data_IF_307164162018
#
_entry.id   IF_307164162018
#
_cell.length_a   1.000
_cell.length_b   1.000
_cell.length_c   1.000
_cell.angle_alpha   90.00
_cell.angle_beta   90.00
_cell.angle_gamma   90.00
#
_symmetry.space_group_name_H-M   'P 1'
#
loop_
_entity.id
_entity.type
_entity.pdbx_description
1 polymer ?
#
# COMPACT_ATOMS: atom_id res chain seq x y z
N UNK A 1 -46.64 -6.31 -26.25
CA UNK A 1 -45.83 -7.09 -25.73
C UNK A 1 -44.55 -6.41 -25.47
N UNK A 2 -43.75 -5.58 -24.51
CA UNK A 2 -42.87 -5.35 -24.38
C UNK A 2 -41.94 -6.60 -23.49
N UNK A 3 -40.55 -6.90 -23.84
CA UNK A 3 -40.06 -7.92 -23.31
C UNK A 3 -39.56 -7.37 -22.19
N UNK A 4 -39.63 -8.06 -21.28
CA UNK A 4 -39.74 -7.99 -19.41
C UNK A 4 -37.97 -8.32 -18.87
N UNK A 5 -37.02 -8.06 -19.72
CA UNK A 5 -35.19 -8.49 -19.84
C UNK A 5 -34.82 -7.00 -20.40
N UNK A 6 -35.95 -6.37 -20.64
CA UNK A 6 -35.07 -4.77 -21.05
C UNK A 6 -34.80 -3.80 -20.62
N UNK A 7 -35.89 -4.03 -19.17
CA UNK A 7 -35.39 -3.08 -17.85
C UNK A 7 -34.23 -3.38 -17.07
N UNK A 8 -33.17 -4.16 -17.18
CA UNK A 8 -32.04 -4.31 -16.38
C UNK A 8 -30.44 -3.84 -16.48
N UNK A 9 -30.84 -3.02 -17.94
CA UNK A 9 -29.64 -2.24 -18.24
C UNK A 9 -29.69 -0.78 -17.64
N UNK A 10 -28.80 -0.77 -16.93
CA UNK A 10 -29.05 0.77 -16.00
C UNK A 10 -28.52 1.42 -17.50
N UNK A 11 -29.27 3.09 -17.36
CA UNK A 11 -28.74 3.99 -18.23
C UNK A 11 -27.41 3.71 -18.15
N UNK A 12 -26.36 4.13 -19.66
CA UNK A 12 -25.13 4.05 -19.43
C UNK A 12 -24.87 5.43 -18.40
N UNK A 13 -23.99 5.02 -17.38
CA UNK A 13 -23.55 6.26 -16.37
C UNK A 13 -22.68 7.08 -17.44
N UNK A 14 -23.47 7.84 -17.56
CA UNK A 14 -22.69 9.15 -17.80
C UNK A 14 -21.53 9.02 -18.13
N UNK A 15 -20.43 9.26 -19.30
CA UNK A 15 -19.20 9.05 -19.88
C UNK A 15 -18.15 10.17 -18.80
N UNK A 16 -18.04 9.76 -17.00
CA UNK A 16 -17.79 10.61 -15.90
C UNK A 16 -15.82 10.01 -16.45
N UNK A 17 -15.68 10.77 -17.72
CA UNK A 17 -13.99 11.03 -17.39
C UNK A 17 -13.07 10.04 -17.13
N UNK A 18 -13.45 8.83 -17.49
CA UNK A 18 -11.86 7.94 -17.45
C UNK A 18 -11.29 8.35 -18.37
N UNK A 19 -10.21 9.13 -17.93
CA UNK A 19 -9.14 9.98 -18.54
C UNK A 19 -7.90 9.40 -17.92
N UNK A 20 -6.57 9.78 -18.15
CA UNK A 20 -5.34 10.04 -17.73
C UNK A 20 -5.14 10.93 -16.62
N UNK A 21 -4.54 10.72 -16.30
CA UNK A 21 -3.76 11.23 -14.41
C UNK A 21 -3.68 12.63 -14.96
N UNK A 22 -4.72 13.93 -14.82
CA UNK A 22 -4.21 15.62 -15.13
C UNK A 22 -2.66 15.64 -15.06
N UNK A 23 -2.01 15.41 -14.05
CA UNK A 23 -0.43 14.98 -13.22
C UNK A 23 0.28 14.12 -14.32
N UNK A 24 0.46 13.31 -14.48
CA UNK A 24 0.99 12.54 -15.74
C UNK A 24 0.90 13.42 -16.57
N UNK A 25 -0.47 13.43 -17.93
CA UNK A 25 0.46 14.31 -18.99
C UNK A 25 0.46 15.48 -19.09
N UNK A 26 0.64 16.28 -17.64
CA UNK A 26 1.10 17.82 -17.56
C UNK A 26 3.01 17.23 -17.10
N UNK A 27 3.05 16.31 -16.61
CA UNK A 27 4.38 15.84 -16.52
C UNK A 27 5.22 15.83 -18.15
N UNK A 28 4.37 14.54 -18.69
CA UNK A 28 5.14 14.53 -19.85
C UNK A 28 5.40 15.69 -20.69
N UNK A 29 4.16 16.73 -20.51
CA UNK A 29 4.14 17.85 -21.79
C UNK A 29 5.40 18.76 -21.41
N UNK A 30 5.39 19.13 -19.78
CA UNK A 30 7.15 20.18 -19.30
C UNK A 30 7.77 19.39 -19.70
N UNK A 31 8.21 17.70 -20.21
CA UNK A 31 9.42 17.04 -20.48
C UNK A 31 9.83 17.53 -21.48
N UNK A 32 8.75 17.52 -22.61
CA UNK A 32 8.66 17.48 -23.77
C UNK A 32 9.25 18.99 -24.46
N UNK A 33 8.16 20.21 -23.73
CA UNK A 33 8.25 21.29 -24.01
C UNK A 33 9.10 22.20 -22.95
N UNK A 34 9.84 22.18 -21.88
CA UNK A 34 10.29 22.71 -20.78
C UNK A 34 10.36 24.06 -20.64
N UNK A 35 10.36 24.65 -21.74
CA UNK A 35 10.50 26.31 -21.63
C UNK A 35 8.96 26.71 -22.37
N UNK A 36 8.24 26.23 -22.88
CA UNK A 36 7.08 26.66 -23.51
C UNK A 36 5.81 26.95 -22.86
N UNK A 37 5.29 27.88 -22.48
CA UNK A 37 3.93 28.00 -21.69
C UNK A 37 3.01 27.76 -22.52
N UNK A 38 1.92 26.39 -22.34
CA UNK A 38 1.34 25.63 -22.75
C UNK A 38 -0.23 26.53 -22.18
N UNK A 39 -1.11 26.69 -22.42
CA UNK A 39 -2.72 27.00 -22.23
C UNK A 39 -3.05 25.71 -21.58
N UNK A 40 -4.05 26.30 -20.82
CA UNK A 40 -5.07 25.46 -19.95
C UNK A 40 -6.14 24.40 -21.04
N UNK A 41 -6.58 25.25 -22.04
CA UNK A 41 -7.35 24.42 -22.67
C UNK A 41 -7.01 23.78 -23.58
N UNK A 42 -5.51 23.99 -23.72
CA UNK A 42 -4.35 23.04 -24.77
C UNK A 42 -4.07 21.57 -23.91
N UNK A 43 -4.08 21.74 -22.38
CA UNK A 43 -3.98 20.71 -22.21
C UNK A 43 -5.25 19.98 -21.47
N UNK A 44 -6.64 20.23 -21.64
CA UNK A 44 -7.62 19.39 -21.30
C UNK A 44 -7.55 18.81 -22.97
N UNK A 45 -7.20 19.33 -24.08
CA UNK A 45 -7.53 19.01 -25.65
C UNK A 45 -6.44 18.39 -25.89
N UNK A 46 -4.91 17.80 -25.47
CA UNK A 46 -3.97 16.87 -25.22
C UNK A 46 -4.55 15.94 -24.35
N UNK A 47 -5.44 16.01 -23.26
CA UNK A 47 -5.61 14.97 -22.51
C UNK A 47 -6.96 14.36 -23.15
N UNK A 48 -8.06 15.07 -23.99
CA UNK A 48 -8.89 14.60 -24.83
C UNK A 48 -8.34 13.47 -25.54
N UNK A 49 -7.74 14.04 -26.43
CA UNK A 49 -6.53 13.21 -27.73
C UNK A 49 -5.87 11.96 -27.05
N UNK A 50 -5.46 12.00 -25.68
CA UNK A 50 -5.06 10.82 -25.51
C UNK A 50 -5.74 9.19 -25.17
N UNK A 51 -7.24 10.03 -24.50
CA UNK A 51 -8.34 9.14 -24.36
C UNK A 51 -9.04 8.25 -25.21
N UNK A 52 -8.92 9.71 -26.81
CA UNK A 52 -9.40 9.10 -28.26
C UNK A 52 -8.44 8.47 -28.86
N UNK A 53 -6.78 8.05 -28.61
CA UNK A 53 -6.03 7.60 -29.08
C UNK A 53 -6.08 6.24 -28.63
N UNK A 54 -6.32 5.80 -27.09
CA UNK A 54 -6.75 4.56 -26.78
C UNK A 54 -7.60 3.75 -27.47
N UNK A 55 -9.25 4.80 -27.73
CA UNK A 55 -9.93 4.12 -27.90
C UNK A 55 -9.73 3.82 -29.53
N UNK A 56 -9.09 4.56 -30.79
CA UNK A 56 -8.42 4.80 -32.27
C UNK A 56 -7.71 3.12 -32.32
N UNK A 57 -6.75 2.82 -31.37
CA UNK A 57 -5.93 2.04 -31.03
C UNK A 57 -6.34 0.43 -30.95
N UNK A 58 -7.43 0.77 -30.17
CA UNK A 58 -8.28 -0.58 -29.49
C UNK A 58 -9.42 -1.32 -30.40
N UNK A 59 -10.04 -0.39 -31.10
CA UNK A 59 -11.19 -0.54 -31.86
C UNK A 59 -10.64 -1.57 -33.47
N UNK A 60 -9.19 -0.41 -33.57
CA UNK A 60 -8.54 -1.36 -34.91
C UNK A 60 -7.74 -2.68 -34.33
N UNK A 61 -7.52 -2.88 -33.03
CA UNK A 61 -6.80 -3.76 -32.46
C UNK A 61 -8.15 -5.00 -32.27
N UNK A 62 -9.13 -4.66 -32.21
CA UNK A 62 -10.90 -5.14 -32.17
C UNK A 62 -10.74 -5.20 -33.53
N UNK A 63 -10.66 -4.81 -34.37
CA UNK A 63 -10.75 -5.43 -36.06
C UNK A 63 -10.02 -6.25 -36.61
N UNK A 64 -8.40 -5.92 -36.15
CA UNK A 64 -7.41 -7.15 -36.70
C UNK A 64 -8.29 -8.42 -35.87
N UNK A 65 -8.49 -8.57 -34.14
CA UNK A 65 -8.80 -9.85 -33.51
C UNK A 65 -9.89 -10.47 -34.15
N UNK A 66 -10.92 -9.94 -34.72
CA UNK A 66 -11.92 -10.60 -35.28
C UNK A 66 -11.45 -10.97 -36.43
N UNK A 67 -10.90 -9.91 -37.60
CA UNK A 67 -10.46 -10.86 -38.86
C UNK A 67 -9.61 -12.13 -38.46
N UNK A 68 -9.13 -12.30 -37.30
CA UNK A 68 -7.97 -13.17 -37.48
C UNK A 68 -8.66 -14.62 -36.68
N UNK A 69 -10.51 -14.32 -36.80
CA UNK A 69 -10.91 -15.08 -35.66
C UNK A 69 -10.53 -15.27 -34.61
N UNK A 70 -9.92 -14.41 -33.47
CA UNK A 70 -9.41 -14.28 -32.90
C UNK A 70 -10.95 -13.73 -31.30
N UNK A 71 -11.10 -14.59 -30.00
CA UNK A 71 -11.82 -13.36 -29.08
C UNK A 71 -11.37 -12.75 -28.23
N UNK A 72 -10.13 -12.68 -28.20
CA UNK A 72 -9.16 -11.93 -27.01
C UNK A 72 -8.16 -11.20 -27.79
N UNK A 73 -8.04 -9.83 -27.61
CA UNK A 73 -7.00 -9.04 -28.22
C UNK A 73 -5.74 -9.33 -27.58
N UNK A 74 -4.80 -9.61 -27.76
CA UNK A 74 -3.33 -9.79 -27.72
C UNK A 74 -2.53 -8.67 -28.49
N UNK A 75 -0.89 -8.99 -27.44
CA UNK A 75 -0.36 -7.88 -28.38
C UNK A 75 0.14 -7.49 -30.11
N UNK A 76 0.22 -8.72 -30.39
CA UNK A 76 0.16 -8.90 -31.78
C UNK A 76 -1.07 -8.14 -32.64
N UNK A 77 -1.99 -7.82 -32.20
CA UNK A 77 -3.03 -7.35 -32.81
C UNK A 77 -3.00 -5.74 -32.65
N UNK A 78 -2.70 -5.34 -31.27
CA UNK A 78 -2.10 -4.07 -31.15
C UNK A 78 -0.95 -3.63 -31.76
N UNK A 79 -0.01 -4.10 -32.75
CA UNK A 79 1.28 -4.18 -33.20
C UNK A 79 0.69 -3.78 -34.91
N UNK A 80 0.01 -4.95 -35.22
CA UNK A 80 -0.56 -4.60 -36.35
C UNK A 80 -1.60 -3.55 -36.87
N UNK A 81 -2.84 -3.33 -35.35
CA UNK A 81 -3.47 -2.02 -35.81
C UNK A 81 -2.43 -0.60 -36.01
N UNK A 82 -1.24 -0.40 -35.04
CA UNK A 82 -0.16 0.22 -35.34
C UNK A 82 0.50 0.70 -36.90
N UNK A 83 0.49 -0.33 -37.31
CA UNK A 83 1.07 -0.89 -38.81
C UNK A 83 -0.07 0.12 -39.58
N UNK A 84 -1.33 -0.44 -39.25
CA UNK A 84 -2.59 -0.12 -40.09
C UNK A 84 -3.03 1.70 -40.38
N UNK A 85 -2.49 1.94 -38.83
CA UNK A 85 -2.88 3.42 -38.68
C UNK A 85 -2.33 4.40 -39.01
N UNK A 86 -0.51 3.47 -39.23
CA UNK A 86 0.43 4.82 -39.66
C UNK A 86 1.42 4.78 -38.74
N UNK A 87 0.94 4.60 -37.62
CA UNK A 87 1.71 4.45 -36.41
C UNK A 87 3.02 3.55 -36.49
N UNK A 88 3.90 3.00 -37.44
CA UNK A 88 4.92 2.38 -37.63
C UNK A 88 5.72 2.32 -36.30
N UNK A 89 6.86 3.56 -36.61
CA UNK A 89 7.76 4.25 -35.77
C UNK A 89 7.43 4.34 -34.25
N UNK A 90 6.22 3.88 -33.93
CA UNK A 90 5.88 3.55 -32.28
C UNK A 90 6.50 1.91 -32.34
N UNK A 91 6.15 1.16 -33.30
CA UNK A 91 6.18 -0.60 -32.88
C UNK A 91 7.38 -0.76 -32.03
N UNK A 92 8.45 -0.60 -32.57
CA UNK A 92 9.85 -0.99 -32.09
C UNK A 92 9.94 -0.42 -30.45
N UNK A 93 9.32 0.40 -30.25
CA UNK A 93 9.26 1.07 -28.50
C UNK A 93 8.16 -0.39 -27.93
N UNK A 94 6.97 -0.16 -28.58
CA UNK A 94 5.89 -1.26 -28.12
C UNK A 94 6.66 -2.77 -27.92
N UNK A 95 7.40 -3.23 -28.87
CA UNK A 95 7.88 -4.39 -29.27
C UNK A 95 8.62 -4.65 -27.67
N UNK A 96 9.74 -3.84 -27.49
CA UNK A 96 10.57 -3.90 -26.41
C UNK A 96 9.63 -4.30 -24.81
N UNK A 97 8.66 -3.07 -24.82
CA UNK A 97 7.97 -3.13 -23.85
C UNK A 97 6.82 -4.28 -23.58
N UNK A 98 6.98 -5.38 -24.52
CA UNK A 98 6.08 -6.33 -24.66
C UNK A 98 7.15 -7.60 -24.01
N UNK A 99 8.60 -7.38 -24.71
CA UNK A 99 9.26 -8.38 -24.40
C UNK A 99 9.61 -7.80 -22.93
N UNK A 100 9.95 -6.66 -22.31
CA UNK A 100 9.75 -6.74 -20.73
C UNK A 100 8.39 -6.96 -19.61
N UNK A 101 7.28 -7.11 -20.40
CA UNK A 101 6.39 -7.36 -19.78
C UNK A 101 6.23 -9.07 -19.77
N UNK A 102 7.02 -10.24 -20.87
CA UNK A 102 6.91 -11.37 -21.22
C UNK A 102 7.83 -11.83 -19.51
N UNK A 103 9.33 -10.93 -19.76
CA UNK A 103 10.09 -11.47 -18.57
C UNK A 103 9.71 -11.25 -16.97
N UNK A 104 8.93 -10.24 -16.42
CA UNK A 104 8.09 -9.68 -15.79
C UNK A 104 6.82 -10.81 -15.52
N UNK A 105 6.50 -11.08 -16.36
CA UNK A 105 5.43 -12.67 -16.51
C UNK A 105 5.93 -13.70 -15.95
N UNK A 106 7.19 -14.09 -16.44
CA UNK A 106 8.29 -14.88 -16.37
C UNK A 106 8.71 -15.35 -15.08
N UNK A 107 8.93 -14.20 -14.29
CA UNK A 107 9.88 -14.03 -13.41
C UNK A 107 8.18 -14.52 -12.06
N UNK A 108 7.56 -13.98 -11.76
CA UNK A 108 6.26 -14.07 -11.12
C UNK A 108 5.88 -15.26 -11.39
N UNK A 109 5.76 -16.22 -12.84
CA UNK A 109 5.53 -17.43 -12.79
C UNK A 109 6.47 -18.79 -11.99
N UNK A 110 7.98 -18.33 -11.95
CA UNK A 110 9.14 -18.96 -11.59
C UNK A 110 8.71 -19.06 -9.90
N UNK A 111 8.57 -17.36 -9.51
CA UNK A 111 8.17 -17.35 -8.22
C UNK A 111 7.25 -18.00 -7.36
N UNK A 112 6.10 -17.87 -8.38
CA UNK A 112 5.07 -18.70 -7.40
C UNK A 112 5.01 -20.40 -7.26
N UNK A 113 5.41 -21.20 -8.94
CA UNK A 113 6.29 -22.65 -9.00
C UNK A 113 7.43 -22.91 -7.89
N UNK A 114 8.06 -21.64 -7.46
CA UNK A 114 9.18 -21.97 -6.40
C UNK A 114 8.26 -22.29 -4.79
N UNK A 115 7.22 -21.39 -4.85
CA UNK A 115 6.60 -21.84 -3.55
C UNK A 115 5.56 -22.32 -3.88
N UNK A 116 5.02 -23.18 -4.71
CA UNK A 116 4.16 -24.64 -4.76
C UNK A 116 5.17 -25.60 -4.37
N UNK A 117 6.61 -25.85 -4.72
CA UNK A 117 7.66 -26.87 -4.50
C UNK A 117 8.50 -26.82 -3.39
N UNK A 118 8.60 -25.79 -2.75
CA UNK A 118 9.11 -25.85 -1.66
C UNK A 118 9.75 -26.81 -0.99
N UNK A 119 9.08 -28.02 -1.33
CA UNK A 119 10.10 -29.42 -1.23
C UNK A 119 9.49 -29.89 0.42
N UNK A 120 9.18 -28.75 1.20
CA UNK A 120 8.77 -28.49 2.74
C UNK A 120 7.33 -29.25 2.92
N UNK A 121 6.66 -30.43 3.24
CA UNK A 121 5.46 -30.77 2.93
C UNK A 121 4.22 -30.14 4.13
N UNK A 122 3.17 -29.23 3.54
CA UNK A 122 2.39 -28.23 4.25
C UNK A 122 2.45 -28.49 5.95
N UNK A 123 1.92 -29.60 6.18
CA UNK A 123 2.51 -30.11 7.37
C UNK A 123 3.68 -29.40 8.44
N UNK A 124 4.75 -29.51 7.63
CA UNK A 124 5.77 -29.50 8.69
C UNK A 124 5.85 -28.04 8.39
N UNK A 125 5.14 -27.09 7.23
CA UNK A 125 5.48 -25.80 7.39
C UNK A 125 4.24 -25.41 8.60
N UNK A 126 3.32 -26.04 8.38
CA UNK A 126 1.91 -25.78 9.55
C UNK A 126 2.78 -26.16 11.12
N UNK A 127 3.40 -26.94 11.06
CA UNK A 127 3.77 -27.01 12.98
C UNK A 127 5.22 -25.87 13.01
N UNK A 128 5.72 -25.59 12.06
CA UNK A 128 6.47 -24.49 12.38
C UNK A 128 6.25 -23.21 12.89
N UNK A 129 4.97 -22.57 12.18
CA UNK A 129 4.44 -22.18 12.17
C UNK A 129 3.52 -21.49 13.55
N UNK A 130 2.92 -23.18 14.32
CA UNK A 130 2.28 -23.30 15.36
C UNK A 130 3.29 -22.61 16.46
N UNK A 131 4.75 -23.34 16.37
CA UNK A 131 5.85 -23.21 17.49
C UNK A 131 6.41 -21.97 17.29
N UNK A 132 6.45 -21.15 16.35
CA UNK A 132 6.67 -19.27 16.35
C UNK A 132 5.60 -19.10 17.15
N UNK A 133 4.31 -19.28 17.13
CA UNK A 133 3.01 -18.30 17.37
C UNK A 133 3.24 -18.73 19.00
N UNK A 134 3.29 -20.29 19.13
CA UNK A 134 3.53 -20.41 20.74
C UNK A 134 4.34 -19.64 21.71
N UNK A 135 5.50 -19.83 20.76
CA UNK A 135 6.85 -18.84 21.48
C UNK A 135 6.80 -17.54 21.31
N UNK A 136 5.70 -16.92 20.89
CA UNK A 136 5.77 -15.45 20.62
C UNK A 136 4.42 -15.08 22.19
N UNK A 137 3.61 -16.21 22.41
CA UNK A 137 2.61 -15.84 23.20
C UNK A 137 3.28 -16.35 24.66
N UNK A 138 4.19 -17.33 25.22
CA UNK A 138 5.16 -17.52 25.97
C UNK A 138 5.79 -16.33 26.43
N UNK A 139 6.68 -15.67 25.23
CA UNK A 139 7.53 -14.68 25.75
C UNK A 139 6.11 -13.66 26.15
N UNK A 140 5.44 -12.86 25.47
CA UNK A 140 4.73 -12.04 25.86
C UNK A 140 3.86 -12.23 27.11
N UNK A 141 3.52 -13.75 27.46
CA UNK A 141 2.97 -14.06 28.65
C UNK A 141 4.00 -13.79 30.18
N UNK A 142 5.65 -14.23 29.60
CA UNK A 142 6.93 -13.54 30.77
C UNK A 142 6.88 -12.29 30.48
N UNK A 143 7.11 -11.86 29.77
CA UNK A 143 6.98 -10.37 29.81
C UNK A 143 5.85 -9.41 30.82
N UNK A 144 4.48 -9.79 30.70
CA UNK A 144 3.41 -9.33 31.46
C UNK A 144 3.57 -9.66 32.59
N UNK A 145 3.79 -11.00 32.96
CA UNK A 145 4.14 -11.13 34.03
C UNK A 145 5.67 -10.65 35.05
N UNK A 146 6.54 -10.71 34.32
CA UNK A 146 7.81 -9.93 35.04
C UNK A 146 7.51 -8.07 35.00
N UNK A 147 6.25 -7.57 33.90
CA UNK A 147 6.13 -6.24 34.26
C UNK A 147 4.93 -6.27 35.49
N UNK A 148 4.14 -7.06 35.61
CA UNK A 148 3.11 -7.30 36.51
C UNK A 148 3.90 -7.53 38.33
N UNK A 149 4.83 -8.15 38.38
CA UNK A 149 5.67 -8.47 39.56
C UNK A 149 6.24 -7.44 39.51
N UNK A 150 6.89 -6.34 38.72
CA UNK A 150 7.66 -5.14 38.95
C UNK A 150 6.85 -3.48 39.67
N UNK A 151 5.96 -4.03 39.18
CA UNK A 151 4.74 -3.44 39.28
C UNK A 151 4.56 -3.47 40.76
N UNK A 152 3.87 -4.58 41.28
CA UNK A 152 3.87 -5.20 42.60
C UNK A 152 5.07 -5.00 44.03
N UNK A 153 6.38 -4.99 42.93
CA UNK A 153 6.89 -4.57 44.05
C UNK A 153 7.14 -3.29 43.97
N UNK A 154 6.96 -2.23 43.29
CA UNK A 154 7.48 -0.91 43.31
C UNK A 154 5.92 -0.60 44.36
N UNK A 155 5.00 -1.36 44.25
CA UNK A 155 3.85 -0.65 45.37
C UNK A 155 3.86 -0.89 46.51
N UNK A 156 4.94 -2.28 46.48
CA UNK A 156 5.19 -2.42 47.77
C UNK A 156 6.34 -1.50 48.80
N UNK A 157 7.04 -0.99 47.90
CA UNK A 157 8.31 -0.77 48.68
C UNK A 157 7.74 1.02 48.61
N UNK A 158 6.86 1.96 47.68
CA UNK A 158 6.44 2.96 47.92
C UNK A 158 5.34 2.87 49.30
N UNK A 159 4.89 1.90 49.61
CA UNK A 159 3.85 1.93 50.77
C UNK A 159 4.74 1.52 52.26
N UNK A 160 5.94 1.13 52.17
CA UNK A 160 6.74 1.04 53.11
C UNK A 160 7.72 1.77 53.31
N UNK A 161 7.73 3.06 52.34
CA UNK A 161 8.57 4.38 52.70
C UNK A 161 7.83 5.57 53.23
N UNK A 162 6.47 5.54 52.63
CA UNK A 162 5.28 6.35 52.90
C UNK A 162 5.01 5.47 54.71
N UNK A 163 5.10 4.54 55.27
CA UNK A 163 5.04 4.05 56.67
C UNK A 163 6.15 4.47 57.37
N UNK A 164 7.46 4.38 56.70
CA UNK A 164 8.77 4.48 56.87
C UNK A 164 8.76 6.39 57.19
N UNK A 165 8.51 7.15 56.07
CA UNK A 165 8.17 8.70 56.56
C UNK A 165 7.29 8.90 58.12
N UNK A 166 6.06 8.23 57.90
CA UNK A 166 4.85 8.61 59.05
C UNK A 166 5.74 7.94 60.28
N UNK A 167 6.49 7.11 60.67
CA UNK A 167 7.18 6.90 61.84
C UNK A 167 8.28 7.80 61.92
N UNK A 168 9.40 8.47 60.66
CA UNK A 168 10.24 9.45 61.38
C UNK A 168 9.35 10.82 61.84
N UNK A 169 8.27 10.91 61.25
CA UNK A 169 7.43 12.27 61.79
C UNK A 169 6.62 12.10 63.40
N UNK A 170 6.62 10.75 63.55
CA UNK A 170 6.33 10.70 64.85
C UNK A 170 7.58 10.48 65.66
N UNK A 171 8.53 10.34 65.99
CA UNK A 171 9.85 10.36 66.27
C UNK A 171 11.10 11.55 66.03
N UNK A 172 10.19 12.34 65.73
CA UNK A 172 11.06 13.84 65.84
C UNK A 172 9.76 14.63 66.56
N UNK A 173 9.10 14.03 68.14
CA UNK A 173 8.29 15.01 68.77
C UNK A 173 8.65 14.27 69.82
N UNK A 174 9.67 14.80 70.42
CA UNK A 174 10.46 15.66 72.06
C UNK A 174 12.05 15.23 72.12
N UNK A 175 12.91 16.15 72.04
CA UNK A 175 13.42 16.82 73.17
C UNK A 175 13.43 18.10 72.59
N UNK A 176 13.66 19.12 73.84
CA UNK A 176 13.81 20.80 74.05
C UNK A 176 15.28 20.50 74.49
N UNK A 177 15.88 21.43 73.53
CA UNK A 177 16.93 22.32 74.11
C UNK A 177 16.55 23.79 74.12
N UNK A 178 16.51 23.91 75.76
CA UNK A 178 16.32 25.19 76.46
C UNK A 178 17.85 25.34 77.12
N UNK A 179 18.37 26.10 76.37
CA UNK A 179 19.68 26.92 77.34
C UNK A 179 19.58 27.71 76.90
N UNK A 180 19.31 29.03 77.71
CA UNK A 180 18.80 30.66 78.45
C UNK A 180 20.55 31.07 77.83
N UNK A 181 20.79 32.50 77.54
CA UNK A 181 19.86 33.74 77.80
C UNK A 181 20.75 34.80 77.35
N UNK A 182 20.08 36.02 76.95
CA UNK A 182 20.61 37.43 76.68
C UNK A 182 20.22 38.08 76.80
N UNK A 183 19.32 39.29 77.57
CA UNK A 183 18.81 40.43 77.47
C UNK A 183 17.74 41.15 76.68
N UNK A 184 17.05 41.66 77.25
CA UNK A 184 16.77 43.18 76.96
C UNK A 184 15.62 43.62 78.11
N UNK A 185 15.25 44.45 79.79
CA UNK A 185 15.14 45.27 80.18
C UNK A 185 14.25 45.29 81.37
#
# INVERSE_FOLDING_TARGET
MADPQDELCPPPAEDDDLTLPRASINKIIKELVPSVRVANESRELILNCCTEFIHLISSEANDVCNRRNKKTINAEHVLEALDRLGFCDYKQEAEAVLNDCKEVAAKRRRQSTRLENLGIPEEELLRQQQELFAKAREEQAREEQQQWISMQASAVQQNAELLHRQMKSSNSGGLEDDDDDDEEY
#
